data_IF_705746656135
#
_entry.id   IF_705746656135
#
_cell.length_a   1.000
_cell.length_b   1.000
_cell.length_c   1.000
_cell.angle_alpha   90.00
_cell.angle_beta   90.00
_cell.angle_gamma   90.00
#
_symmetry.space_group_name_H-M   'P 1'
#
loop_
_entity.id
_entity.type
_entity.pdbx_description
1 polymer ?
#
# COMPACT_ATOMS: atom_id res chain seq x y z
N UNK A 1 16.78 13.46 -12.48
CA UNK A 1 15.93 13.31 -11.37
C UNK A 1 14.69 14.01 -11.21
N UNK A 2 13.20 13.92 -11.88
CA UNK A 2 12.39 14.87 -11.41
C UNK A 2 11.42 14.37 -10.82
N UNK A 3 10.92 14.95 -9.83
CA UNK A 3 9.49 14.45 -8.82
C UNK A 3 8.68 15.81 -9.11
N UNK A 4 7.44 15.58 -8.93
CA UNK A 4 6.14 16.50 -8.90
C UNK A 4 5.14 16.08 -8.05
N UNK A 5 4.57 16.61 -6.99
CA UNK A 5 3.82 16.28 -6.05
C UNK A 5 2.49 17.48 -5.86
N UNK A 6 1.16 16.87 -5.91
CA UNK A 6 0.04 18.20 -5.76
C UNK A 6 -0.45 17.20 -4.67
N UNK A 7 -0.93 18.02 -3.78
CA UNK A 7 -1.93 17.72 -3.01
C UNK A 7 -3.01 18.48 -2.10
N UNK A 8 -4.11 18.10 -2.58
CA UNK A 8 -5.48 19.03 -1.78
C UNK A 8 -5.85 18.48 -1.03
N UNK A 9 -6.39 19.26 -0.08
CA UNK A 9 -7.44 19.09 1.52
C UNK A 9 -8.53 19.97 1.30
N UNK A 10 -9.96 19.34 1.07
CA UNK A 10 -11.37 19.91 1.28
C UNK A 10 -12.19 19.50 2.10
N UNK A 11 -12.96 19.77 3.03
CA UNK A 11 -13.99 19.13 3.93
C UNK A 11 -14.75 20.19 4.70
N UNK A 12 -16.13 19.49 5.41
CA UNK A 12 -16.89 20.08 6.07
C UNK A 12 -16.27 19.94 7.60
N UNK A 13 -16.76 20.53 8.44
CA UNK A 13 -16.56 20.92 9.62
C UNK A 13 -17.41 21.82 10.73
N UNK A 14 -18.06 21.19 11.87
CA UNK A 14 -18.92 21.45 12.81
C UNK A 14 -20.81 21.07 11.97
N UNK A 15 -21.30 20.08 11.95
CA UNK A 15 -22.26 19.97 11.19
C UNK A 15 -22.92 18.78 12.41
N UNK A 16 -24.24 19.20 12.30
CA UNK A 16 -24.90 17.87 13.24
C UNK A 16 -24.48 16.56 12.98
N UNK A 17 -24.09 15.67 11.59
CA UNK A 17 -23.98 14.76 11.63
C UNK A 17 -22.07 14.32 11.40
N UNK A 18 -21.28 15.46 11.09
CA UNK A 18 -20.30 14.82 11.17
C UNK A 18 -19.35 16.12 12.15
N UNK A 19 -19.07 16.07 12.89
CA UNK A 19 -17.84 17.17 13.42
C UNK A 19 -16.53 17.21 12.66
N UNK A 20 -16.11 16.28 12.20
CA UNK A 20 -15.08 16.72 10.73
C UNK A 20 -15.80 15.73 9.77
N UNK A 21 -15.23 16.26 8.65
CA UNK A 21 -15.74 15.20 7.22
C UNK A 21 -14.36 15.87 6.27
N UNK A 22 -13.36 15.14 5.79
CA UNK A 22 -12.37 15.80 4.85
C UNK A 22 -12.26 14.91 4.02
N UNK A 23 -11.64 15.17 2.75
CA UNK A 23 -11.48 14.66 1.10
C UNK A 23 -10.34 14.97 1.11
N UNK A 24 -9.25 14.06 0.89
CA UNK A 24 -7.61 14.70 0.41
C UNK A 24 -7.85 14.18 -1.15
N UNK A 25 -7.18 14.58 -1.66
CA UNK A 25 -6.17 14.32 -2.79
C UNK A 25 -4.95 14.30 -2.94
N UNK A 26 -4.52 13.21 -3.60
CA UNK A 26 -2.69 13.34 -3.81
C UNK A 26 -2.17 13.02 -5.27
N UNK A 27 -1.97 13.44 -6.11
CA UNK A 27 -1.03 13.40 -7.17
C UNK A 27 0.44 13.44 -7.53
N UNK A 28 1.38 11.96 -7.70
CA UNK A 28 2.87 12.37 -7.79
C UNK A 28 2.90 11.87 -9.16
N UNK A 29 4.15 12.73 -9.53
CA UNK A 29 5.12 11.69 -10.95
C UNK A 29 6.30 11.58 -10.58
N UNK A 30 6.71 10.81 -11.01
CA UNK A 30 8.20 10.73 -10.68
C UNK A 30 9.15 10.30 -12.30
N UNK A 31 10.39 10.82 -12.24
CA UNK A 31 11.31 9.87 -13.23
C UNK A 31 12.78 10.39 -12.36
N UNK A 32 13.39 9.13 -12.58
CA UNK A 32 14.46 8.35 -12.27
C UNK A 32 15.46 7.84 -13.08
N UNK A 33 16.37 8.41 -12.98
CA UNK A 33 18.13 7.80 -13.59
C UNK A 33 18.66 6.85 -12.70
N UNK A 34 18.92 5.55 -13.19
CA UNK A 34 19.37 4.94 -11.99
C UNK A 34 20.88 4.82 -12.80
N UNK A 35 21.55 5.15 -11.91
CA UNK A 35 23.10 5.76 -12.13
C UNK A 35 24.04 4.49 -12.01
N UNK A 36 23.63 3.67 -11.05
CA UNK A 36 24.54 2.77 -10.58
C UNK A 36 24.17 1.44 -9.75
N UNK A 37 24.52 0.17 -9.90
CA UNK A 37 23.89 -0.78 -9.31
C UNK A 37 24.36 -0.38 -7.49
N UNK A 38 23.55 -1.25 -6.97
CA UNK A 38 23.79 -1.52 -5.39
C UNK A 38 25.00 -1.52 -4.96
N UNK A 39 26.22 -1.67 -5.32
CA UNK A 39 27.58 -1.40 -5.14
C UNK A 39 28.62 -0.37 -5.58
N UNK A 40 27.62 0.23 -6.45
CA UNK A 40 28.56 1.05 -7.20
C UNK A 40 29.29 0.82 -8.01
N UNK A 41 29.62 -0.62 -8.34
CA UNK A 41 30.81 -0.90 -9.03
C UNK A 41 29.82 -1.09 -11.07
N UNK A 42 28.92 -1.25 -11.31
CA UNK A 42 28.31 -0.59 -12.89
C UNK A 42 28.19 0.46 -12.54
N UNK A 43 28.48 1.01 -13.51
CA UNK A 43 27.73 2.47 -14.19
C UNK A 43 26.52 2.28 -15.25
N UNK A 44 25.16 2.63 -14.92
CA UNK A 44 23.83 2.70 -16.36
C UNK A 44 24.21 4.09 -16.70
N UNK A 45 24.20 3.97 -18.12
CA UNK A 45 23.50 5.49 -18.71
C UNK A 45 22.46 5.63 -19.47
N UNK A 46 21.57 4.40 -19.24
CA UNK A 46 20.43 4.86 -20.16
C UNK A 46 19.19 4.24 -19.39
N UNK A 47 19.56 3.52 -18.31
CA UNK A 47 19.02 2.69 -17.44
C UNK A 47 17.68 3.43 -16.25
N UNK A 48 16.42 3.44 -16.19
CA UNK A 48 15.58 4.49 -15.68
C UNK A 48 14.41 4.06 -15.14
N UNK A 49 13.39 4.78 -14.10
CA UNK A 49 12.27 4.45 -14.05
C UNK A 49 11.60 5.67 -13.96
N UNK A 50 10.61 5.13 -14.40
CA UNK A 50 9.14 6.44 -14.09
C UNK A 50 7.52 5.85 -13.54
N UNK A 51 7.06 6.91 -12.80
CA UNK A 51 5.67 6.43 -12.50
C UNK A 51 4.95 7.63 -12.27
N UNK A 52 3.84 7.12 -11.51
CA UNK A 52 2.94 7.96 -10.78
C UNK A 52 2.00 7.43 -9.93
N UNK A 53 1.46 8.24 -9.40
CA UNK A 53 0.90 7.83 -8.21
C UNK A 53 -0.35 8.39 -7.81
N UNK A 54 -1.46 7.99 -7.59
CA UNK A 54 -3.34 8.68 -7.90
C UNK A 54 -3.47 8.41 -5.88
N UNK A 55 -3.69 8.99 -5.04
CA UNK A 55 -4.13 8.32 -3.71
C UNK A 55 -5.57 9.25 -3.43
N UNK A 56 -6.52 9.07 -3.47
CA UNK A 56 -7.89 9.49 -2.54
C UNK A 56 -7.99 9.36 -1.26
N UNK A 57 -8.37 10.23 -0.57
CA UNK A 57 -8.37 9.76 1.13
C UNK A 57 -9.80 10.20 1.81
N UNK A 58 -10.18 10.00 2.56
CA UNK A 58 -11.61 10.30 3.64
C UNK A 58 -10.94 10.18 4.55
N UNK A 59 -11.33 11.23 5.62
CA UNK A 59 -11.39 11.29 7.14
C UNK A 59 -12.55 11.54 7.99
N UNK A 60 -13.40 11.11 8.72
CA UNK A 60 -14.61 11.24 9.02
C UNK A 60 -14.14 11.05 10.38
N UNK A 61 -14.79 12.11 11.85
CA UNK A 61 -15.02 11.76 12.81
C UNK A 61 -16.42 12.46 13.94
N UNK A 62 -17.07 11.88 14.01
CA UNK A 62 -18.16 12.31 14.94
C UNK A 62 -18.28 11.61 16.29
N UNK A 63 -18.54 12.89 17.18
CA UNK A 63 -18.69 12.45 18.85
C UNK A 63 -20.37 12.09 19.15
N UNK A 64 -20.63 11.83 19.73
CA UNK A 64 -22.04 10.90 20.30
C UNK A 64 -22.91 10.88 18.96
N UNK A 65 -22.09 10.01 17.86
CA UNK A 65 -22.91 9.54 16.27
C UNK A 65 -23.94 8.85 16.61
N UNK A 66 -24.76 8.17 17.50
CA UNK A 66 -26.29 8.08 17.12
C UNK A 66 -26.14 7.80 18.61
N UNK A 67 -26.11 7.49 19.92
CA UNK A 67 -26.38 7.71 21.29
C UNK A 67 -25.18 8.59 22.08
N UNK A 68 -25.47 8.77 23.24
CA UNK A 68 -24.41 9.75 23.82
C UNK A 68 -23.48 9.13 24.42
N UNK A 69 -22.05 9.30 24.19
CA UNK A 69 -20.89 8.35 24.53
C UNK A 69 -20.11 7.80 23.48
N UNK A 70 -21.03 7.57 22.36
CA UNK A 70 -20.67 6.79 21.30
C UNK A 70 -19.67 7.78 20.15
N UNK A 71 -18.08 7.73 20.29
CA UNK A 71 -17.67 8.28 19.54
C UNK A 71 -17.23 7.39 18.36
N UNK A 72 -17.39 7.78 17.07
CA UNK A 72 -16.31 7.42 16.01
C UNK A 72 -15.26 8.03 15.35
N UNK A 73 -14.25 7.37 14.78
CA UNK A 73 -13.41 7.88 13.72
C UNK A 73 -13.27 7.21 12.55
N UNK A 74 -13.33 7.45 11.16
CA UNK A 74 -13.10 6.91 10.27
C UNK A 74 -11.94 6.72 9.03
N UNK A 75 -11.19 6.33 8.76
CA UNK A 75 -10.41 6.91 8.06
C UNK A 75 -10.08 6.06 6.63
N UNK A 76 -10.10 6.60 5.51
CA UNK A 76 -10.10 5.58 4.20
C UNK A 76 -8.83 5.88 3.06
N UNK A 77 -8.30 5.75 2.31
CA UNK A 77 -7.68 5.75 1.71
C UNK A 77 -7.43 4.30 0.65
N UNK A 78 -7.42 5.53 -0.58
CA UNK A 78 -6.90 4.75 -1.85
C UNK A 78 -5.84 5.12 -2.53
N UNK A 79 -4.74 4.07 -3.03
CA UNK A 79 -3.56 4.35 -3.48
C UNK A 79 -3.50 3.36 -4.75
N UNK A 80 -3.89 4.12 -6.13
CA UNK A 80 -3.17 3.19 -7.29
C UNK A 80 -1.72 4.14 -7.76
N UNK A 81 -1.04 3.39 -7.86
CA UNK A 81 0.68 3.45 -8.13
C UNK A 81 0.83 2.76 -9.55
N UNK A 82 1.36 3.37 -10.52
CA UNK A 82 2.06 2.83 -11.64
C UNK A 82 3.42 3.07 -11.79
N UNK A 83 4.55 2.11 -12.02
CA UNK A 83 5.63 2.43 -12.03
C UNK A 83 6.60 1.82 -13.16
N UNK A 84 7.11 2.06 -14.30
CA UNK A 84 7.49 1.62 -15.68
C UNK A 84 9.20 1.32 -15.36
N UNK A 85 9.73 0.66 -15.36
CA UNK A 85 11.30 -0.31 -15.68
C UNK A 85 11.75 0.22 -16.90
N UNK A 86 12.45 0.31 -17.03
CA UNK A 86 13.33 0.59 -18.41
C UNK A 86 14.68 0.25 -18.62
N UNK A 87 15.09 -0.96 -19.36
CA UNK A 87 16.77 -1.27 -19.55
C UNK A 87 16.74 -2.13 -20.43
N UNK A 88 16.51 -1.36 -21.54
CA UNK A 88 16.56 -1.78 -22.81
C UNK A 88 17.98 -1.36 -23.84
N UNK A 89 19.27 -0.70 -22.62
CA UNK A 89 20.55 0.01 -23.54
C UNK A 89 21.15 -1.21 -24.35
N UNK A 90 21.86 -0.51 -25.27
CA UNK A 90 22.79 -1.48 -26.17
C UNK A 90 24.12 -1.19 -25.93
N UNK A 91 24.47 -0.79 -24.68
CA UNK A 91 26.13 0.10 -24.42
C UNK A 91 25.90 -0.32 -23.05
N UNK A 92 27.09 -0.78 -22.36
CA UNK A 92 27.03 -0.63 -21.24
C UNK A 92 28.24 0.62 -21.05
N UNK A 93 28.41 1.02 -19.72
CA UNK A 93 29.03 2.51 -19.60
C UNK A 93 30.25 2.67 -18.16
N UNK A 94 31.32 3.57 -18.30
CA UNK A 94 31.99 3.71 -17.17
C UNK A 94 31.92 4.54 -16.76
N UNK A 95 32.58 4.70 -15.92
CA UNK A 95 32.51 6.56 -14.79
C UNK A 95 33.61 7.25 -15.81
N UNK A 96 34.29 6.92 -16.59
CA UNK A 96 34.74 8.46 -17.51
C UNK A 96 33.99 8.77 -18.90
N UNK A 97 32.63 7.54 -18.21
CA UNK A 97 31.62 7.87 -19.66
C UNK A 97 31.78 7.98 -20.73
N UNK A 98 33.30 6.27 -21.14
CA UNK A 98 33.10 5.58 -22.26
C UNK A 98 32.06 4.56 -22.53
N UNK A 99 31.99 3.94 -23.80
CA UNK A 99 30.72 3.00 -23.94
C UNK A 99 31.38 1.54 -24.78
N UNK A 100 30.56 0.68 -24.29
CA UNK A 100 31.37 -0.62 -24.81
C UNK A 100 30.22 -1.06 -25.49
N UNK A 101 29.83 -1.77 -27.00
CA UNK A 101 28.75 -2.40 -27.15
C UNK A 101 28.30 -3.21 -26.51
N UNK A 102 26.98 -3.82 -25.76
CA UNK A 102 26.43 -4.95 -24.97
C UNK A 102 25.82 -5.97 -26.10
N UNK A 103 26.62 -7.30 -25.94
CA UNK A 103 26.20 -8.61 -26.70
C UNK A 103 24.52 -8.96 -26.64
N UNK A 104 23.78 -8.56 -25.43
CA UNK A 104 22.26 -8.62 -25.32
C UNK A 104 22.08 -6.65 -25.52
N UNK A 105 20.64 -6.32 -25.31
CA UNK A 105 20.36 -5.27 -24.29
C UNK A 105 19.90 -5.43 -23.19
N UNK A 106 20.88 -4.42 -22.42
CA UNK A 106 20.40 -4.40 -21.04
C UNK A 106 21.71 -4.04 -20.23
N UNK A 107 21.54 -2.53 -19.69
CA UNK A 107 22.58 -2.91 -18.63
C UNK A 107 23.10 -3.42 -17.48
N UNK A 108 22.03 -3.80 -16.86
CA UNK A 108 21.77 -4.90 -15.69
C UNK A 108 20.84 -6.66 -16.36
N UNK A 109 19.96 -6.09 -17.28
CA UNK A 109 19.25 -7.26 -17.21
C UNK A 109 18.33 -6.11 -18.46
N UNK A 110 17.97 -7.44 -19.26
CA UNK A 110 17.15 -6.83 -20.40
C UNK A 110 15.31 -6.39 -19.84
N UNK A 111 15.15 -5.21 -19.70
CA UNK A 111 13.84 -5.14 -18.95
C UNK A 111 12.80 -3.83 -19.23
N UNK A 112 11.67 -3.86 -19.73
CA UNK A 112 10.81 -2.79 -20.16
C UNK A 112 9.42 -3.65 -19.56
N UNK A 113 9.29 -2.70 -17.82
CA UNK A 113 8.26 -3.63 -17.64
C UNK A 113 7.50 -2.10 -16.57
N UNK A 114 6.63 -3.02 -16.53
CA UNK A 114 5.22 -2.02 -15.68
C UNK A 114 4.89 -2.45 -15.05
N UNK A 115 4.46 -2.42 -13.60
CA UNK A 115 4.10 -2.79 -12.21
C UNK A 115 2.98 -1.89 -11.61
N UNK A 116 1.24 -2.26 -11.83
CA UNK A 116 0.45 -1.46 -11.32
C UNK A 116 -0.05 -1.85 -9.82
N UNK A 117 0.04 -0.92 -8.62
CA UNK A 117 -0.15 -1.27 -7.65
C UNK A 117 -1.73 -0.85 -7.35
N UNK A 118 -2.51 -1.74 -6.54
CA UNK A 118 -3.96 -0.64 -5.91
C UNK A 118 -3.45 -1.32 -4.37
N UNK A 119 -3.87 -0.36 -3.54
CA UNK A 119 -3.68 -0.33 -2.30
C UNK A 119 -4.99 0.37 -1.72
N UNK A 120 -5.78 -0.58 -0.80
CA UNK A 120 -6.93 0.07 -0.40
C UNK A 120 -6.60 -0.21 1.67
N UNK A 121 -6.65 1.22 2.63
CA UNK A 121 -6.20 1.08 3.56
C UNK A 121 -7.42 1.82 4.09
N UNK A 122 -8.05 1.08 5.40
CA UNK A 122 -9.05 1.79 6.07
C UNK A 122 -9.16 1.48 7.46
N UNK A 123 -9.25 2.89 8.37
CA UNK A 123 -8.82 2.19 9.92
C UNK A 123 -10.52 2.84 10.71
N UNK A 124 -10.84 2.00 11.17
CA UNK A 124 -12.50 2.29 12.05
C UNK A 124 -12.29 2.28 13.65
N UNK A 125 -12.34 3.73 14.29
CA UNK A 125 -12.32 3.25 15.72
C UNK A 125 -13.78 3.60 16.08
N UNK A 126 -14.49 2.91 17.07
CA UNK A 126 -15.73 3.18 18.16
C UNK A 126 -15.37 3.29 19.44
N UNK A 127 -15.28 4.27 19.99
CA UNK A 127 -15.26 4.30 21.22
C UNK A 127 -16.73 4.84 21.98
N UNK A 128 -17.07 3.49 23.23
CA UNK A 128 -18.35 3.72 23.50
C UNK A 128 -18.01 4.12 25.30
N UNK A 129 -17.88 4.94 25.63
CA UNK A 129 -18.39 5.65 27.08
C UNK A 129 -19.69 5.46 27.53
N UNK A 130 -19.93 4.34 28.72
CA UNK A 130 -21.14 3.88 29.77
C UNK A 130 -20.83 4.81 31.18
N UNK A 131 -21.82 5.21 31.24
CA UNK A 131 -21.49 5.79 32.74
C UNK A 131 -20.52 5.87 33.60
N UNK A 132 -19.31 7.03 32.90
CA UNK A 132 -18.07 7.65 32.75
C UNK A 132 -17.15 6.90 33.52
N UNK A 133 -17.57 5.49 34.15
CA UNK A 133 -16.81 4.47 34.35
C UNK A 133 -16.06 3.04 33.57
N UNK A 134 -17.48 3.57 32.60
CA UNK A 134 -17.11 2.06 31.54
C UNK A 134 -16.73 2.33 30.26
N UNK A 135 -15.41 1.91 29.95
CA UNK A 135 -15.32 1.79 28.09
C UNK A 135 -15.06 1.09 27.37
N UNK A 136 -15.68 0.78 26.20
CA UNK A 136 -15.53 -0.12 25.41
C UNK A 136 -14.61 0.61 24.00
N UNK A 137 -14.16 -0.35 23.57
CA UNK A 137 -13.41 0.60 22.31
C UNK A 137 -13.58 -0.42 21.21
N UNK A 138 -13.72 -0.15 20.01
CA UNK A 138 -14.05 -1.24 19.05
C UNK A 138 -12.62 -0.93 17.87
N UNK A 139 -11.65 -1.19 17.56
CA UNK A 139 -10.85 -1.14 16.40
C UNK A 139 -10.74 -2.32 15.14
N UNK A 140 -11.01 -1.58 13.72
CA UNK A 140 -10.59 -2.34 12.90
C UNK A 140 -10.16 -1.41 11.67
N UNK A 141 -9.30 -2.42 11.67
CA UNK A 141 -8.31 -2.66 10.34
C UNK A 141 -8.42 -2.91 9.29
N UNK A 142 -8.68 -2.72 8.12
CA UNK A 142 -8.48 -3.13 6.52
C UNK A 142 -7.26 -2.82 5.62
N UNK A 143 -6.82 -3.95 5.17
CA UNK A 143 -5.70 -3.49 4.23
C UNK A 143 -5.73 -4.11 3.74
N UNK A 144 -5.93 -3.35 1.84
CA UNK A 144 -6.04 -4.39 0.66
C UNK A 144 -4.92 -4.12 -0.33
N UNK A 145 -3.90 -4.85 -0.74
CA UNK A 145 -3.12 -4.42 -1.84
C UNK A 145 -3.21 -5.87 -2.98
N UNK A 146 -3.39 -5.06 -4.24
CA UNK A 146 -3.02 -6.12 -5.38
C UNK A 146 -2.07 -5.30 -6.72
N UNK A 147 -1.20 -6.26 -6.85
CA UNK A 147 -0.39 -5.67 -7.86
C UNK A 147 -0.15 -6.88 -8.98
N UNK A 148 -0.18 -6.47 -10.07
CA UNK A 148 -0.27 -6.79 -11.61
C UNK A 148 0.95 -6.46 -12.10
N UNK A 149 1.74 -7.44 -12.82
CA UNK A 149 3.32 -6.71 -13.51
C UNK A 149 3.06 -7.21 -15.20
N UNK A 150 3.45 -6.19 -16.00
CA UNK A 150 2.98 -6.35 -17.56
C UNK A 150 4.43 -6.14 -18.43
N UNK A 151 4.59 -7.29 -18.76
CA UNK A 151 6.29 -6.97 -19.43
C UNK A 151 5.81 -6.46 -21.02
N UNK A 152 6.44 -5.03 -21.44
CA UNK A 152 6.43 -4.84 -22.71
C UNK A 152 7.37 -4.79 -23.56
N UNK A 153 8.29 -5.96 -23.46
CA UNK A 153 9.28 -6.19 -24.39
C UNK A 153 8.69 -7.25 -25.33
N UNK A 154 7.27 -7.67 -24.90
CA UNK A 154 6.85 -8.61 -26.44
C UNK A 154 6.03 -7.76 -27.14
N UNK A 155 6.22 -8.44 -28.41
CA UNK A 155 5.69 -7.61 -29.28
C UNK A 155 3.44 -7.85 -28.86
N UNK A 156 3.57 -8.75 -27.94
CA UNK A 156 2.34 -8.14 -27.46
C UNK A 156 2.78 -8.36 -26.54
N UNK A 157 1.33 -7.12 -25.24
CA UNK A 157 1.84 -7.12 -24.00
C UNK A 157 1.67 -8.50 -22.90
N UNK A 158 2.79 -8.86 -21.96
CA UNK A 158 2.25 -10.05 -21.29
C UNK A 158 2.32 -9.26 -20.17
N UNK A 159 1.15 -9.18 -20.07
CA UNK A 159 0.38 -9.19 -18.55
C UNK A 159 0.82 -10.98 -17.35
N UNK A 160 1.41 -10.83 -16.29
CA UNK A 160 1.42 -11.53 -15.46
C UNK A 160 0.22 -12.41 -15.09
N UNK A 161 -0.33 -13.57 -15.74
CA UNK A 161 -1.37 -14.26 -15.66
C UNK A 161 -2.03 -14.09 -14.26
N UNK A 162 -1.41 -14.03 -13.34
CA UNK A 162 -1.31 -14.40 -11.42
C UNK A 162 -0.87 -12.94 -10.93
N UNK A 163 -1.92 -12.42 -10.65
CA UNK A 163 -1.64 -11.24 -9.32
C UNK A 163 -0.84 -11.37 -8.31
N UNK A 164 -0.69 -10.98 -7.64
CA UNK A 164 0.00 -10.60 -6.52
C UNK A 164 -1.23 -10.19 -5.66
N UNK A 165 -1.99 -10.78 -4.48
CA UNK A 165 -3.11 -10.11 -3.16
C UNK A 165 -2.92 -10.68 -2.61
N UNK A 166 -2.83 -9.63 -1.31
CA UNK A 166 -2.83 -9.82 0.18
C UNK A 166 -4.11 -8.73 0.88
N UNK A 167 -4.97 -9.48 1.32
CA UNK A 167 -5.67 -8.68 2.11
C UNK A 167 -5.97 -8.96 3.94
N UNK A 168 -5.62 -7.62 4.58
CA UNK A 168 -5.42 -8.53 5.95
C UNK A 168 -6.75 -7.20 6.55
N UNK A 169 -7.38 -8.22 7.94
CA UNK A 169 -8.51 -7.77 8.48
C UNK A 169 -7.91 -7.70 9.75
N UNK A 170 -7.96 -6.63 10.68
CA UNK A 170 -7.22 -7.12 12.66
C UNK A 170 -8.54 -6.21 12.84
N UNK A 171 -9.14 -6.85 13.91
CA UNK A 171 -10.42 -6.88 14.85
C UNK A 171 -9.84 -6.06 16.38
N UNK A 172 -10.45 -5.58 17.02
CA UNK A 172 -9.75 -5.09 18.37
C UNK A 172 -11.01 -4.84 19.35
N UNK A 173 -11.27 -5.63 20.26
CA UNK A 173 -12.40 -4.79 20.94
C UNK A 173 -11.15 -5.11 22.68
N UNK A 174 -11.54 -3.74 23.31
CA UNK A 174 -11.09 -3.64 24.53
C UNK A 174 -12.29 -2.31 25.74
N UNK A 175 -12.10 -3.28 26.66
CA UNK A 175 -12.53 -2.93 27.38
C UNK A 175 -11.89 -2.49 28.42
N UNK A 176 -12.26 -1.10 29.36
CA UNK A 176 -11.91 -0.49 30.41
C UNK A 176 -12.40 0.17 31.38
N UNK A 177 -12.48 -0.28 32.63
CA UNK A 177 -13.24 0.03 34.05
C UNK A 177 -12.81 1.08 34.99
N UNK A 178 -12.80 2.50 35.44
CA UNK A 178 -12.22 3.29 36.03
C UNK A 178 -13.17 3.16 37.27
N UNK A 179 -13.26 2.39 38.18
CA UNK A 179 -14.42 3.05 39.22
C UNK A 179 -13.90 3.98 40.37
N UNK A 180 -12.69 4.16 39.90
CA UNK A 180 -12.33 5.42 40.69
C UNK A 180 -10.77 5.90 40.20
N UNK A 181 -10.42 7.16 40.52
CA UNK A 181 -8.83 7.82 40.15
C UNK A 181 -8.14 6.87 40.54
N UNK A 182 -8.29 5.87 41.76
CA UNK A 182 -7.08 5.17 42.16
C UNK A 182 -6.87 3.58 41.45
N UNK A 183 -8.17 3.36 41.27
CA UNK A 183 -8.57 1.71 39.92
C UNK A 183 -8.90 2.19 38.83
N UNK A 184 -7.81 1.63 38.09
CA UNK A 184 -7.84 1.27 36.75
C UNK A 184 -7.76 -0.50 36.47
N UNK A 185 -9.02 -0.65 35.35
CA UNK A 185 -8.79 -2.43 35.06
C UNK A 185 -8.96 -2.29 33.26
N UNK A 186 -8.69 -3.15 32.54
CA UNK A 186 -8.70 -2.68 31.21
C UNK A 186 -8.50 -4.42 30.69
N UNK A 187 -9.15 -4.88 29.79
CA UNK A 187 -8.72 -5.88 29.02
C UNK A 187 -9.35 -6.05 27.45
N UNK A 188 -8.41 -6.75 26.58
CA UNK A 188 -8.36 -6.17 25.48
C UNK A 188 -8.41 -7.77 25.01
N UNK A 189 -8.65 -7.73 23.48
CA UNK A 189 -8.61 -8.47 22.52
C UNK A 189 -8.45 -8.39 21.24
N UNK A 190 -7.99 -9.14 20.26
CA UNK A 190 -7.51 -8.98 18.83
C UNK A 190 -7.81 -10.39 18.02
N UNK A 191 -8.22 -10.32 16.56
CA UNK A 191 -8.44 -11.01 15.91
C UNK A 191 -7.92 -10.86 14.50
N UNK A 192 -7.18 -11.61 13.97
CA UNK A 192 -6.45 -11.39 12.68
C UNK A 192 -7.06 -12.24 11.52
N UNK A 193 -7.31 -11.66 10.78
CA UNK A 193 -7.29 -12.85 9.53
C UNK A 193 -6.58 -11.67 8.41
N UNK A 194 -5.95 -12.89 7.71
CA UNK A 194 -4.85 -12.28 6.20
C UNK A 194 -5.05 -13.37 5.53
N UNK A 195 -6.20 -13.32 4.44
CA UNK A 195 -5.42 -13.85 2.73
C UNK A 195 -4.22 -13.52 2.22
N UNK A 196 -3.94 -14.17 1.43
CA UNK A 196 -2.51 -13.84 0.77
C UNK A 196 -3.40 -14.99 -0.98
N UNK A 197 -2.61 -14.51 -2.07
CA UNK A 197 -2.72 -14.90 -2.98
C UNK A 197 -1.46 -14.59 -3.84
N UNK A 198 -0.85 -15.40 -4.93
CA UNK A 198 -0.05 -15.13 -6.16
C UNK A 198 0.50 -16.28 -6.71
N UNK A 199 1.90 -15.96 -7.31
CA UNK A 199 1.88 -16.91 -8.54
C UNK A 199 3.16 -17.94 -7.68
N UNK A 200 2.81 -19.40 -7.54
CA UNK A 200 3.61 -20.49 -6.83
C UNK A 200 4.28 -21.37 -8.43
N UNK A 201 5.28 -21.44 -7.66
CA UNK A 201 6.05 -22.67 -8.90
C UNK A 201 5.70 -23.62 -8.82
N UNK A 202 4.75 -24.28 -9.91
CA UNK A 202 4.84 -25.78 -9.61
C UNK A 202 5.52 -27.06 -9.71
N UNK A 203 6.57 -26.69 -10.37
CA UNK A 203 7.88 -27.30 -10.82
C UNK A 203 8.88 -26.69 -10.16
N UNK A 204 9.99 -27.46 -9.97
CA UNK A 204 11.07 -26.96 -9.77
C UNK A 204 12.34 -26.65 -10.89
N UNK A 205 11.65 -26.68 -11.75
CA UNK A 205 12.21 -25.55 -12.99
C UNK A 205 12.10 -24.27 -12.83
N UNK A 206 11.13 -23.76 -12.55
CA UNK A 206 9.77 -22.25 -11.88
C UNK A 206 9.46 -22.39 -13.86
N UNK A 207 9.46 -23.14 -14.33
CA UNK A 207 8.82 -23.07 -15.79
C UNK A 207 7.23 -22.60 -15.96
N UNK A 208 6.54 -23.09 -14.87
CA UNK A 208 5.01 -23.35 -15.17
C UNK A 208 4.86 -22.51 -13.08
N UNK A 209 3.51 -21.56 -13.49
CA UNK A 209 2.86 -20.89 -12.41
C UNK A 209 1.69 -21.17 -12.51
N UNK A 210 1.31 -21.70 -11.07
CA UNK A 210 -0.30 -21.55 -10.37
C UNK A 210 -0.63 -20.53 -9.77
N UNK A 211 -1.82 -20.09 -9.83
CA UNK A 211 -2.15 -19.92 -8.06
C UNK A 211 -2.42 -19.99 -6.95
N UNK A 212 -1.89 -19.88 -6.41
CA UNK A 212 -1.91 -19.93 -4.85
C UNK A 212 -2.58 -19.08 -3.95
N UNK A 213 -3.65 -19.82 -2.87
CA UNK A 213 -3.81 -18.70 -1.74
C UNK A 213 -4.13 -19.46 -0.90
N UNK A 214 -4.04 -18.86 0.39
CA UNK A 214 -3.61 -18.85 1.53
C UNK A 214 -4.51 -17.78 2.85
N UNK A 215 -5.25 -18.87 3.59
CA UNK A 215 -6.21 -17.75 4.76
C UNK A 215 -5.21 -17.91 5.85
N UNK A 216 -4.79 -17.26 6.99
CA UNK A 216 -4.44 -17.33 7.96
C UNK A 216 -5.31 -16.58 9.79
N UNK A 217 -5.82 -16.96 10.27
CA UNK A 217 -6.35 -16.76 11.08
C UNK A 217 -5.43 -16.93 12.94
N UNK A 218 -6.07 -16.06 13.11
CA UNK A 218 -5.05 -15.72 14.84
C UNK A 218 -5.97 -15.23 15.67
N UNK A 219 -5.77 -15.09 16.57
CA UNK A 219 -6.64 -14.77 18.02
C UNK A 219 -5.10 -14.28 19.14
N UNK A 220 -4.95 -12.85 19.64
CA UNK A 220 -3.94 -12.58 20.49
C UNK A 220 -4.52 -11.85 21.71
#
# INVERSE_FOLDING_TARGET
>A
YHNEAIVAKAGIVDKSWADRLMFGFTYSHMYKDIQTGVRQKTVFGEKHRFGHSLMPSMEYSKRNLIIKGLDMVLTANYNRNATTNVDTARYEYNWLGEKHPLNSPGEQSRQYSRADNDNWNGTLTLNYRIARVHMLTFNHVLSAFQRDNTSLLAVEEQTDAIAKQTRKNISGLSYRLMPSEKWNFSAFGKYYRQYVAGPMAEDDTGSNYVRTSRTVDSWG
#
